data_IF_334241652038
#
_entry.id   IF_334241652038
#
_cell.length_a   1.000
_cell.length_b   1.000
_cell.length_c   1.000
_cell.angle_alpha   90.00
_cell.angle_beta   90.00
_cell.angle_gamma   90.00
#
_symmetry.space_group_name_H-M   'P 1'
#
loop_
_entity.id
_entity.type
_entity.pdbx_description
1 polymer ?
#
# COMPACT_ATOMS: atom_id res chain seq x y z
N UNK A 1 -7.14 6.67 -32.28
CA UNK A 1 -6.83 5.71 -31.02
C UNK A 1 -5.98 6.57 -29.96
N UNK A 2 -7.27 5.76 -28.60
CA UNK A 2 -6.92 5.61 -27.34
C UNK A 2 -6.41 4.99 -26.22
N UNK A 3 -5.36 5.16 -25.92
CA UNK A 3 -5.14 3.83 -24.95
C UNK A 3 -5.56 3.84 -23.37
N UNK A 4 -6.34 3.04 -23.01
CA UNK A 4 -6.83 2.21 -21.69
C UNK A 4 -5.91 1.20 -20.95
N UNK A 5 -5.53 1.64 -19.52
CA UNK A 5 -4.78 0.87 -18.73
C UNK A 5 -6.10 -0.23 -17.90
N UNK A 6 -6.24 -0.54 -18.43
CA UNK A 6 -7.56 -1.71 -17.38
C UNK A 6 -6.59 -3.06 -16.91
N UNK A 7 -6.84 -3.27 -15.40
CA UNK A 7 -6.98 -4.52 -14.37
C UNK A 7 -7.19 -5.54 -15.21
N UNK A 8 -6.12 -6.36 -15.58
CA UNK A 8 -6.69 -7.87 -15.83
C UNK A 8 -6.74 -8.95 -15.28
N UNK A 9 -5.14 -9.41 -14.82
CA UNK A 9 -5.08 -10.76 -13.76
C UNK A 9 -4.29 -9.74 -12.40
N UNK A 10 -4.90 -10.60 -11.46
CA UNK A 10 -4.41 -10.76 -10.26
C UNK A 10 -3.31 -11.15 -9.92
N UNK A 11 -2.18 -10.53 -9.69
CA UNK A 11 -0.69 -10.73 -9.71
C UNK A 11 -0.78 -11.46 -8.10
N UNK A 12 -0.86 -10.84 -7.06
CA UNK A 12 -0.83 -11.30 -5.41
C UNK A 12 -1.93 -10.36 -4.54
N UNK A 13 -1.96 -10.72 -3.57
CA UNK A 13 -2.89 -10.20 -2.67
C UNK A 13 -2.55 -10.43 -1.24
N UNK A 14 -3.02 -9.36 -0.17
CA UNK A 14 -2.12 -9.54 1.07
C UNK A 14 -3.14 -8.74 2.01
N UNK A 15 -3.92 -9.32 2.95
CA UNK A 15 -4.18 -8.81 4.11
C UNK A 15 -3.42 -8.97 5.61
N UNK A 16 -4.09 -7.95 6.27
CA UNK A 16 -3.87 -7.66 7.67
C UNK A 16 -5.03 -7.65 8.66
N UNK A 17 -5.67 -8.39 9.38
CA UNK A 17 -6.54 -7.96 10.77
C UNK A 17 -5.81 -7.41 11.17
N UNK A 18 -5.94 -7.01 11.85
CA UNK A 18 -5.35 -5.88 12.88
C UNK A 18 -5.91 -6.57 14.47
N UNK A 19 -4.83 -6.61 15.02
CA UNK A 19 -5.36 -7.65 16.76
C UNK A 19 -4.18 -6.88 17.63
N UNK A 20 -5.39 -5.22 18.52
CA UNK A 20 -4.46 -4.73 19.47
C UNK A 20 -3.89 -5.49 20.67
N UNK A 21 -2.96 -5.44 21.09
CA UNK A 21 -2.39 -5.42 22.47
C UNK A 21 -2.78 -5.94 23.51
N UNK A 22 -3.40 -6.34 24.65
CA UNK A 22 -4.31 -5.89 25.25
C UNK A 22 -4.25 -4.65 26.32
N UNK A 23 -3.48 -3.98 26.32
CA UNK A 23 -2.61 -2.74 27.07
C UNK A 23 -3.80 -1.65 26.32
N UNK A 24 -3.93 -1.94 25.22
CA UNK A 24 -4.83 -0.46 24.25
C UNK A 24 -6.09 -0.49 24.64
N UNK A 25 -6.78 0.79 24.79
CA UNK A 25 -8.47 0.20 24.74
C UNK A 25 -8.75 0.50 23.01
N UNK A 26 -10.24 0.47 23.26
CA UNK A 26 -10.98 0.60 21.64
C UNK A 26 -10.30 1.62 20.60
N UNK A 27 -10.46 2.48 21.52
CA UNK A 27 -9.82 4.21 21.07
C UNK A 27 -8.76 4.34 20.83
N UNK A 28 -7.73 3.60 21.23
CA UNK A 28 -6.53 3.99 20.97
C UNK A 28 -6.08 3.06 19.90
N UNK A 29 -6.65 1.96 19.65
CA UNK A 29 -6.79 0.76 18.50
C UNK A 29 -7.29 1.28 17.73
N UNK A 30 -8.54 1.89 17.56
CA UNK A 30 -9.04 2.94 16.12
C UNK A 30 -8.47 4.45 15.33
N UNK A 31 -7.18 4.72 16.37
CA UNK A 31 -6.29 5.52 16.01
C UNK A 31 -5.33 4.82 15.37
N UNK A 32 -4.88 3.54 15.12
CA UNK A 32 -3.83 2.88 14.83
C UNK A 32 -4.69 2.52 13.71
N UNK A 33 -6.08 2.21 13.38
CA UNK A 33 -6.19 1.84 12.15
C UNK A 33 -7.03 3.42 11.20
N UNK A 34 -6.97 4.08 12.09
CA UNK A 34 -7.20 5.19 10.95
C UNK A 34 -6.01 5.58 10.33
N UNK A 35 -4.70 5.75 11.05
CA UNK A 35 -3.39 5.63 10.19
C UNK A 35 -3.53 5.18 9.41
N UNK A 36 -3.42 3.06 9.36
CA UNK A 36 -3.53 2.60 8.69
C UNK A 36 -4.55 2.72 7.42
N UNK A 37 -5.46 3.57 7.92
CA UNK A 37 -6.32 4.02 6.67
C UNK A 37 -6.14 4.79 5.68
N UNK A 38 -5.22 6.16 6.31
CA UNK A 38 -4.73 7.08 5.44
C UNK A 38 -3.46 6.59 4.29
N UNK A 39 -3.25 5.97 5.35
CA UNK A 39 -1.45 5.16 4.20
C UNK A 39 -1.94 4.24 2.99
N UNK A 40 -3.44 3.56 3.19
CA UNK A 40 -3.93 3.09 2.71
C UNK A 40 -4.74 3.71 1.25
N UNK A 41 -5.44 4.38 1.81
CA UNK A 41 -5.83 5.71 0.70
C UNK A 41 -4.41 6.93 -0.26
N UNK A 42 -3.08 6.13 0.71
CA UNK A 42 -2.56 6.75 0.23
C UNK A 42 -1.63 6.28 -1.01
N UNK A 43 -1.59 4.89 -0.80
CA UNK A 43 -1.12 4.08 -1.99
C UNK A 43 -2.19 3.31 -3.50
N UNK A 44 -3.47 3.58 -2.92
CA UNK A 44 -4.48 3.25 -3.41
C UNK A 44 -4.23 3.67 -5.07
N UNK A 45 -4.20 2.81 -6.05
CA UNK A 45 -4.38 3.71 -7.32
C UNK A 45 -2.94 3.83 -7.82
N UNK A 46 -1.63 3.44 -7.11
CA UNK A 46 -0.89 3.89 -7.52
C UNK A 46 0.01 2.87 -8.88
N UNK A 47 0.39 3.57 -10.35
CA UNK A 47 1.03 2.03 -11.02
C UNK A 47 2.55 2.24 -10.68
N UNK A 48 3.00 0.63 -11.38
CA UNK A 48 4.25 0.79 -10.64
C UNK A 48 4.67 0.46 -12.15
N UNK A 49 6.02 1.28 -13.08
CA UNK A 49 6.18 0.06 -14.34
C UNK A 49 7.00 -0.72 -14.51
N UNK A 50 6.87 -1.51 -15.53
CA UNK A 50 8.21 -2.50 -15.62
C UNK A 50 9.56 -1.66 -15.04
N UNK A 51 10.48 -2.29 -14.58
CA UNK A 51 11.91 -2.12 -14.29
C UNK A 51 11.57 -0.80 -12.63
N UNK A 52 10.76 -0.27 -12.37
CA UNK A 52 10.68 0.65 -11.44
C UNK A 52 10.63 0.44 -9.85
N UNK A 53 11.17 0.69 -9.17
CA UNK A 53 11.24 0.51 -8.00
C UNK A 53 9.80 1.37 -6.85
N UNK A 54 9.00 1.01 -6.65
CA UNK A 54 8.18 1.32 -5.30
C UNK A 54 8.98 1.58 -4.29
N UNK A 55 8.43 2.80 -3.80
CA UNK A 55 9.01 3.12 -2.05
C UNK A 55 7.49 3.41 -1.64
N UNK A 56 7.41 3.04 -0.09
CA UNK A 56 6.50 3.01 0.40
C UNK A 56 6.65 4.75 1.68
N UNK A 57 7.57 4.46 1.72
CA UNK A 57 8.23 5.89 2.38
C UNK A 57 7.58 7.35 1.39
N UNK A 58 8.32 7.10 0.05
CA UNK A 58 8.27 7.99 -0.72
C UNK A 58 6.96 8.59 -1.70
N UNK A 59 5.74 7.67 -1.33
CA UNK A 59 4.44 7.64 -1.55
C UNK A 59 3.05 7.93 -0.31
N UNK A 60 3.16 7.08 1.00
CA UNK A 60 2.84 7.47 1.80
C UNK A 60 3.02 8.56 2.93
N UNK A 61 4.32 8.45 2.75
CA UNK A 61 5.03 9.90 3.60
C UNK A 61 5.08 10.84 3.37
N UNK A 62 5.55 11.92 3.43
CA UNK A 62 5.90 12.15 5.12
C UNK A 62 4.87 11.42 6.09
N UNK A 63 5.28 11.03 7.08
CA UNK A 63 3.96 10.68 8.20
C UNK A 63 4.15 11.77 9.28
N UNK A 64 3.11 12.74 8.94
CA UNK A 64 2.64 13.97 10.02
C UNK A 64 1.15 14.07 9.00
N UNK A 65 1.19 15.12 10.38
CA UNK A 65 -0.42 15.66 10.37
C UNK A 65 -0.81 16.70 8.97
N UNK A 66 -0.21 17.19 8.39
CA UNK A 66 -0.54 17.92 7.13
C UNK A 66 -0.94 16.78 6.30
N UNK A 67 -0.18 15.80 5.82
CA UNK A 67 -0.82 14.25 4.99
C UNK A 67 -1.91 13.67 5.69
N UNK A 68 -2.52 14.18 6.71
CA UNK A 68 -3.50 13.69 7.50
C UNK A 68 -3.26 12.68 8.35
N UNK A 69 -2.33 12.42 8.98
CA UNK A 69 -1.57 11.35 10.06
C UNK A 69 -2.37 12.00 11.41
N UNK A 70 -2.94 11.30 11.94
CA UNK A 70 -3.08 11.55 14.00
C UNK A 70 -2.06 10.89 14.79
N UNK A 71 -1.72 11.50 16.12
CA UNK A 71 -0.86 11.08 16.74
C UNK A 71 -2.23 9.41 17.59
N UNK A 72 -1.42 8.08 16.77
CA UNK A 72 -1.88 6.98 17.65
C UNK A 72 -0.62 6.30 18.24
N UNK A 73 -0.72 5.26 18.01
CA UNK A 73 0.63 4.30 18.46
C UNK A 73 1.41 3.44 17.77
N UNK A 74 2.54 3.42 17.77
CA UNK A 74 3.33 2.64 17.43
C UNK A 74 4.29 1.13 18.02
N UNK A 75 5.12 0.88 17.28
CA UNK A 75 5.89 0.03 18.29
C UNK A 75 7.24 -0.09 18.47
N UNK A 76 7.19 -0.12 19.95
CA UNK A 76 8.74 0.09 20.21
C UNK A 76 9.23 -0.66 21.51
N UNK A 77 10.50 -2.06 21.27
CA UNK A 77 10.56 -2.89 21.80
C UNK A 77 9.37 -3.72 22.51
N UNK A 78 8.03 -4.18 21.31
CA UNK A 78 6.83 -4.88 21.71
C UNK A 78 5.62 -4.59 22.38
N UNK A 79 6.01 -3.29 23.00
CA UNK A 79 5.03 -2.36 23.38
C UNK A 79 4.45 -1.27 22.56
N UNK A 80 2.98 -0.85 22.44
CA UNK A 80 2.86 -0.23 22.03
C UNK A 80 3.08 1.46 22.68
N UNK A 81 3.58 2.03 22.19
CA UNK A 81 3.72 3.10 22.49
C UNK A 81 2.93 4.99 21.88
N UNK A 82 3.05 5.97 22.38
CA UNK A 82 2.07 7.00 21.61
C UNK A 82 3.54 7.14 20.57
N UNK A 83 3.19 7.69 19.00
CA UNK A 83 3.65 7.93 17.65
C UNK A 83 3.04 8.49 16.92
N UNK A 84 3.46 9.53 16.41
CA UNK A 84 2.82 9.64 15.18
C UNK A 84 2.86 9.22 14.03
N UNK A 85 1.50 9.39 13.64
CA UNK A 85 1.03 8.58 12.32
C UNK A 85 1.33 6.70 13.18
N UNK A 86 1.61 6.39 14.03
CA UNK A 86 1.47 4.76 14.28
C UNK A 86 0.24 4.05 14.10
N UNK A 87 0.59 2.97 13.39
CA UNK A 87 -0.49 2.18 12.49
C UNK A 87 -0.08 2.33 10.89
N UNK A 88 0.38 2.83 10.57
CA UNK A 88 1.03 3.03 9.08
C UNK A 88 2.00 1.53 8.56
N UNK A 89 2.57 0.45 9.83
CA UNK A 89 3.21 -0.37 9.21
C UNK A 89 2.27 -1.71 9.05
N UNK A 90 0.79 -1.46 9.53
CA UNK A 90 -0.31 -2.35 9.16
C UNK A 90 -0.14 -2.25 7.63
N UNK A 91 -0.62 -1.72 6.91
CA UNK A 91 -0.71 -1.52 5.37
C UNK A 91 0.42 -1.58 4.77
N UNK A 92 1.94 -1.34 5.39
CA UNK A 92 3.21 -1.72 4.74
C UNK A 92 3.27 -3.55 4.57
N UNK A 93 2.95 -3.72 5.85
CA UNK A 93 2.94 -5.45 5.80
C UNK A 93 1.79 -6.35 4.87
N UNK A 94 0.68 -5.08 5.12
CA UNK A 94 -0.51 -5.74 3.79
C UNK A 94 -0.02 -5.65 2.17
N UNK A 95 0.86 -4.50 2.18
CA UNK A 95 1.33 -4.41 0.89
C UNK A 95 2.74 -5.58 0.52
N UNK A 96 3.19 -5.59 1.47
CA UNK A 96 4.53 -6.59 1.84
C UNK A 96 3.80 -8.13 0.97
N UNK A 97 3.10 -8.52 1.99
CA UNK A 97 2.54 -9.82 1.96
C UNK A 97 2.18 -9.86 0.03
N UNK A 98 1.38 -9.01 -0.45
CA UNK A 98 1.18 -8.61 -1.54
C UNK A 98 1.84 -8.79 -2.42
N UNK A 99 2.91 -8.22 -2.26
CA UNK A 99 4.35 -7.83 -3.08
C UNK A 99 5.02 -9.37 -3.18
N UNK A 100 5.36 -9.64 -2.17
CA UNK A 100 5.35 -10.99 -1.88
C UNK A 100 5.03 -12.18 -2.88
N UNK A 101 3.15 -12.36 -2.60
CA UNK A 101 2.66 -13.53 -3.14
C UNK A 101 2.80 -13.29 -4.98
N UNK A 102 2.71 -12.00 -5.21
CA UNK A 102 2.66 -10.98 -6.77
C UNK A 102 4.74 -11.97 -7.37
N UNK A 103 5.12 -12.55 -6.02
CA UNK A 103 6.53 -12.49 -6.81
C UNK A 103 7.33 -11.30 -7.57
N UNK A 104 7.24 -10.29 -7.08
CA UNK A 104 7.94 -8.94 -6.82
C UNK A 104 9.08 -9.14 -6.30
N UNK A 105 10.06 -8.35 -6.84
CA UNK A 105 11.63 -8.23 -6.57
C UNK A 105 11.33 -7.33 -4.93
N UNK A 106 11.73 -8.01 -3.93
CA UNK A 106 11.71 -7.00 -2.58
C UNK A 106 12.97 -6.51 -2.56
N UNK A 107 12.79 -5.09 -2.52
CA UNK A 107 14.63 -4.15 -2.49
C UNK A 107 14.52 -4.03 -1.54
N UNK A 108 14.04 -3.80 -0.52
CA UNK A 108 13.75 -3.41 0.93
C UNK A 108 12.63 -3.90 2.15
N UNK A 109 12.99 -4.86 2.89
CA UNK A 109 11.99 -5.01 4.09
C UNK A 109 12.49 -4.89 5.21
N UNK A 110 12.46 -4.22 6.42
CA UNK A 110 12.68 -4.61 8.14
C UNK A 110 11.61 -5.23 8.73
N UNK A 111 11.63 -6.15 9.85
CA UNK A 111 11.04 -6.55 10.80
C UNK A 111 10.95 -5.41 11.59
N UNK A 112 10.04 -5.66 12.50
CA UNK A 112 9.98 -4.82 13.98
C UNK A 112 11.24 -6.29 14.80
N UNK A 113 11.85 -5.29 16.38
CA UNK A 113 12.32 -6.05 16.81
C UNK A 113 11.95 -7.54 17.31
N UNK A 114 10.56 -7.19 17.42
CA UNK A 114 10.29 -8.63 17.88
C UNK A 114 8.78 -9.19 17.43
N UNK A 115 8.28 -10.25 17.87
CA UNK A 115 6.93 -10.94 17.04
C UNK A 115 6.10 -10.40 16.69
N UNK A 116 4.91 -9.65 16.41
CA UNK A 116 3.67 -9.02 16.20
C UNK A 116 2.49 -10.15 15.79
N UNK A 117 1.32 -9.57 17.06
CA UNK A 117 0.47 -11.28 16.53
C UNK A 117 -0.44 -10.81 15.29
N UNK A 118 -0.37 -9.41 14.43
CA UNK A 118 -0.93 -9.44 13.23
C UNK A 118 0.00 -9.30 12.32
N UNK A 119 1.11 -8.98 12.53
CA UNK A 119 2.11 -9.50 11.26
C UNK A 119 2.79 -10.63 11.19
N UNK A 120 2.81 -11.28 12.13
CA UNK A 120 3.41 -12.96 12.48
C UNK A 120 5.05 -12.88 11.44
N UNK A 121 5.20 -13.87 10.71
CA UNK A 121 6.54 -13.74 9.78
C UNK A 121 6.45 -12.47 8.72
N UNK A 122 5.17 -11.97 8.16
CA UNK A 122 5.46 -11.49 7.12
C UNK A 122 6.05 -9.67 7.37
N UNK A 123 6.39 -9.49 8.80
CA UNK A 123 6.48 -7.98 8.90
C UNK A 123 7.20 -7.13 8.46
N UNK A 124 6.45 -5.98 8.13
CA UNK A 124 6.95 -5.03 7.05
C UNK A 124 7.34 -3.46 7.87
N UNK A 125 7.91 -3.71 8.52
CA UNK A 125 7.76 -2.38 9.44
C UNK A 125 8.33 -0.84 8.21
N UNK A 126 8.13 0.20 8.99
CA UNK A 126 8.36 1.58 8.40
C UNK A 126 8.74 2.61 9.17
N UNK A 127 9.95 3.07 9.11
CA UNK A 127 9.94 4.30 10.20
C UNK A 127 10.55 5.89 9.56
N UNK A 128 10.79 6.71 10.27
CA UNK A 128 11.11 8.01 9.94
C UNK A 128 11.95 8.59 11.37
N UNK A 129 12.75 9.19 10.70
CA UNK A 129 13.74 9.82 11.67
C UNK A 129 13.41 11.24 11.52
N UNK A 130 13.74 12.18 13.19
CA UNK A 130 13.61 13.71 12.63
C UNK A 130 15.08 14.03 12.20
N UNK A 131 15.79 14.47 11.89
CA UNK A 131 16.92 15.84 11.76
C UNK A 131 17.17 16.56 12.47
N UNK A 132 18.46 17.42 13.00
CA UNK A 132 18.79 18.24 13.32
C UNK A 132 17.87 19.70 13.31
N UNK A 133 17.33 20.40 11.93
CA UNK A 133 16.30 21.02 11.41
C UNK A 133 14.91 20.42 11.73
N UNK A 134 14.85 19.36 11.65
CA UNK A 134 13.50 19.53 12.31
C UNK A 134 12.29 18.64 11.44
N UNK A 135 13.28 18.07 10.20
CA UNK A 135 12.45 17.93 8.94
C UNK A 135 12.11 16.35 9.34
N UNK A 136 11.11 15.76 8.77
CA UNK A 136 10.95 14.25 8.90
C UNK A 136 11.71 13.85 7.29
N UNK A 137 13.01 12.24 7.79
CA UNK A 137 13.38 11.68 6.79
C UNK A 137 13.06 10.19 6.68
N UNK A 138 12.94 9.57 5.79
CA UNK A 138 12.81 8.71 5.71
C UNK A 138 13.80 7.60 6.39
N UNK A 139 13.39 6.82 7.29
CA UNK A 139 14.03 5.61 7.92
C UNK A 139 13.97 4.31 7.29
N UNK A 140 13.56 3.57 8.27
CA UNK A 140 13.72 2.42 7.88
C UNK A 140 12.34 2.67 6.71
N UNK A 141 12.20 1.67 5.22
CA UNK A 141 11.03 1.46 4.31
C UNK A 141 10.73 0.43 3.94
N UNK A 142 10.00 0.07 3.52
CA UNK A 142 9.42 -1.16 2.28
C UNK A 142 9.41 -0.61 0.97
N UNK A 143 10.04 -1.18 0.17
CA UNK A 143 10.38 -1.25 -1.14
C UNK A 143 10.22 -2.60 -1.93
N UNK A 144 9.68 -2.33 -2.75
CA UNK A 144 9.89 -4.02 -4.04
C UNK A 144 10.33 -3.06 -5.47
N UNK A 145 10.39 -3.87 -6.39
CA UNK A 145 10.40 -3.37 -7.70
C UNK A 145 9.61 -4.23 -8.70
N UNK A 146 9.34 -3.60 -9.53
CA UNK A 146 8.27 -4.63 -10.66
C UNK A 146 9.43 -4.97 -11.89
N UNK A 147 10.10 -6.09 -11.51
CA UNK A 147 10.60 -7.16 -11.97
C UNK A 147 9.72 -7.70 -13.25
N UNK A 148 8.53 -7.43 -13.54
CA UNK A 148 7.64 -7.61 -14.35
C UNK A 148 7.55 -7.49 -16.02
N UNK A 149 6.54 -8.11 -17.03
CA UNK A 149 6.76 -7.12 -18.01
C UNK A 149 5.77 -5.98 -18.23
N UNK A 150 4.97 -6.38 -17.32
CA UNK A 150 3.58 -5.41 -17.59
C UNK A 150 3.75 -4.40 -16.07
N UNK A 151 2.69 -3.21 -16.35
CA UNK A 151 2.87 -2.61 -15.17
C UNK A 151 2.16 -2.64 -14.24
N UNK A 152 1.78 -3.13 -13.00
CA UNK A 152 1.37 -3.29 -11.62
C UNK A 152 0.63 -1.95 -11.00
N UNK A 153 -0.47 -2.14 -11.17
CA UNK A 153 -1.27 -1.45 -10.26
C UNK A 153 -1.50 -2.04 -8.42
N UNK A 154 -1.33 -1.23 -7.61
CA UNK A 154 -1.95 -1.01 -6.35
C UNK A 154 -3.00 -1.17 -5.85
N UNK A 155 -4.12 -1.53 -5.56
CA UNK A 155 -5.54 -1.52 -4.72
C UNK A 155 -5.16 -1.55 -3.42
N UNK A 156 -5.92 -0.14 -2.91
CA UNK A 156 -5.41 -0.61 -0.97
C UNK A 156 -7.15 -0.40 -0.36
N UNK A 157 -6.81 -0.81 0.78
CA UNK A 157 -8.14 -1.09 1.11
C UNK A 157 -8.49 -1.18 2.57
N UNK A 158 -8.92 -0.49 3.36
CA UNK A 158 -9.15 -0.34 4.76
C UNK A 158 -10.72 -0.14 5.62
N UNK A 159 -11.18 -1.43 6.04
CA UNK A 159 -12.69 -1.66 6.44
C UNK A 159 -12.27 -2.30 8.17
N UNK A 160 -12.76 -1.43 8.90
CA UNK A 160 -12.49 -1.98 10.45
C UNK A 160 -11.28 -2.07 10.77
N UNK A 161 -11.20 -3.33 11.21
CA UNK A 161 -9.53 -3.89 11.41
C UNK A 161 -8.79 -4.45 10.50
N UNK A 162 -9.38 -4.56 9.37
CA UNK A 162 -8.81 -5.13 8.10
C UNK A 162 -7.95 -4.33 7.12
N UNK A 163 -6.90 -4.30 6.87
CA UNK A 163 -6.38 -3.79 5.10
C UNK A 163 -5.78 -5.06 4.67
N UNK A 164 -6.16 -4.48 3.63
CA UNK A 164 -6.66 -5.29 2.02
C UNK A 164 -5.54 -4.84 1.14
N UNK A 165 -4.88 -5.21 0.51
CA UNK A 165 -3.74 -4.89 -0.82
C UNK A 165 -4.07 -5.73 -1.81
N UNK A 166 -4.21 -5.35 -2.67
CA UNK A 166 -4.41 -6.48 -3.98
C UNK A 166 -3.32 -5.75 -5.53
N UNK A 167 -2.51 -6.47 -5.89
CA UNK A 167 -1.49 -6.12 -6.86
C UNK A 167 -1.97 -6.23 -8.34
N UNK A 168 -2.78 -5.74 -9.35
CA UNK A 168 -2.91 -6.63 -10.78
C UNK A 168 -1.79 -5.68 -11.90
N UNK A 169 -2.52 -6.86 -12.80
CA UNK A 169 -1.28 -6.27 -13.99
C UNK A 169 -2.25 -4.98 -14.72
N UNK A 170 -1.48 -4.34 -15.42
CA UNK A 170 -2.44 -3.71 -15.99
C UNK A 170 -1.69 -3.99 -18.12
N UNK A 171 -2.72 -4.12 -18.53
CA UNK A 171 -2.79 -4.15 -20.10
C UNK A 171 -3.49 -2.81 -20.87
N UNK A 172 -2.24 -2.81 -21.72
CA UNK A 172 -2.70 -1.42 -22.68
C UNK A 172 -3.53 -1.95 -23.88
N UNK A 173 -4.95 -1.56 -23.82
CA UNK A 173 -6.07 -1.92 -24.47
C UNK A 173 -5.73 -0.39 -25.95
N UNK A 174 -5.62 -0.67 -26.72
CA UNK A 174 -5.82 -0.07 -27.81
C UNK A 174 -7.76 0.06 -28.42
N UNK A 175 -7.93 1.35 -27.89
CA UNK A 175 -8.95 1.36 -28.59
C UNK A 175 -9.29 2.36 -30.06
N UNK A 176 -9.94 1.93 -30.84
CA UNK A 176 -9.97 2.34 -32.19
C UNK A 176 -11.88 2.68 -31.75
N UNK A 177 -11.91 3.76 -32.50
CA UNK A 177 -13.44 4.65 -32.96
C UNK A 177 -13.22 4.47 -34.15
N UNK A 178 -14.52 3.95 -35.01
CA UNK A 178 -14.68 3.77 -36.29
C UNK A 178 -15.84 5.03 -36.85
N UNK A 179 -15.29 5.39 -37.96
CA UNK A 179 -16.69 6.34 -38.19
C UNK A 179 -17.55 5.84 -39.13
N UNK A 180 -18.75 6.18 -39.61
CA UNK A 180 -19.22 7.37 -38.87
C UNK A 180 -20.48 7.44 -38.12
N UNK A 181 -20.59 8.75 -37.58
CA UNK A 181 -21.73 8.72 -36.19
C UNK A 181 -23.04 8.88 -36.95
N UNK A 182 -24.00 7.46 -36.88
CA UNK A 182 -25.34 7.84 -36.71
C UNK A 182 -26.05 6.82 -36.24
N UNK A 183 -26.99 6.66 -34.85
CA UNK A 183 -27.87 5.90 -34.42
C UNK A 183 -26.99 5.30 -33.45
N UNK A 184 -27.00 5.86 -32.06
CA UNK A 184 -26.94 5.67 -30.82
C UNK A 184 -25.87 3.97 -30.38
N UNK A 185 -24.59 4.69 -30.13
CA UNK A 185 -23.70 3.72 -29.48
C UNK A 185 -23.51 1.94 -29.90
N UNK A 186 -22.43 1.85 -30.96
CA UNK A 186 -22.08 0.48 -30.58
C UNK A 186 -20.67 0.18 -29.75
N UNK A 187 -21.06 -0.79 -28.80
CA UNK A 187 -20.04 -1.49 -27.69
C UNK A 187 -18.64 -0.88 -28.41
N UNK A 188 -17.49 -0.43 -27.22
CA UNK A 188 -15.96 -1.18 -28.05
C UNK A 188 -16.09 -2.42 -28.32
N UNK A 189 -15.29 -2.92 -29.01
CA UNK A 189 -14.79 -4.15 -29.01
C UNK A 189 -13.45 -3.84 -28.39
N UNK A 190 -13.47 -4.45 -26.85
CA UNK A 190 -12.54 -4.43 -25.48
C UNK A 190 -11.85 -6.00 -26.24
N UNK A 191 -10.69 -5.92 -26.68
CA UNK A 191 -9.99 -7.18 -27.08
C UNK A 191 -9.81 -7.66 -25.48
N UNK A 192 -10.25 -8.58 -25.49
CA UNK A 192 -10.35 -9.28 -24.51
C UNK A 192 -9.10 -10.16 -23.81
N UNK A 193 -8.68 -10.03 -22.84
CA UNK A 193 -7.95 -10.79 -21.87
C UNK A 193 -8.16 -12.18 -22.51
#
# INVERSE_FOLDING_TARGET
>A
MFWILLPCDLLGSGDVNYVPPPALTENEAALIMFNAKVSAEAIDGIIVYPGQTFSYWDTAGPFDSAHGYVYGYGVLNGKAVPALAGGVCVTSTALYRAALDAGLEIVERHPHGVPLAWAKEDDAAVSFRVSPDGRLERGWDFRFRNNLKDPVVILARSKGKNVAVELWSLQMLAVSIAPPYNSGYRLAELAEC
#
